data_IF_268766197865
#
_entry.id   IF_268766197865
#
_cell.length_a   1.000
_cell.length_b   1.000
_cell.length_c   1.000
_cell.angle_alpha   90.00
_cell.angle_beta   90.00
_cell.angle_gamma   90.00
#
_symmetry.space_group_name_H-M   'P 1'
#
loop_
_entity.id
_entity.type
_entity.pdbx_description
1 polymer ?
#
# COMPACT_ATOMS: atom_id res chain seq x y z
N UNK A 1 28.64 -44.59 13.12
CA UNK A 1 28.97 -43.25 13.40
C UNK A 1 28.18 -42.62 12.10
N UNK A 2 27.21 -41.38 12.51
CA UNK A 2 26.65 -40.79 11.64
C UNK A 2 27.62 -40.14 10.69
N UNK A 3 26.45 -40.33 9.39
CA UNK A 3 26.53 -39.61 8.42
C UNK A 3 26.00 -38.07 8.32
N UNK A 4 26.70 -36.82 8.49
CA UNK A 4 25.71 -35.92 8.24
C UNK A 4 26.14 -35.06 7.15
N UNK A 5 25.33 -35.33 5.83
CA UNK A 5 25.41 -34.68 4.29
C UNK A 5 25.49 -33.01 4.70
N UNK A 6 25.76 -32.17 4.38
CA UNK A 6 25.99 -30.72 4.65
C UNK A 6 24.64 -30.24 3.96
N UNK A 7 24.24 -29.34 4.47
CA UNK A 7 22.41 -29.19 4.31
C UNK A 7 22.54 -28.06 2.86
N UNK A 8 21.65 -29.29 2.42
CA UNK A 8 20.20 -28.30 1.92
C UNK A 8 20.06 -26.54 2.00
N UNK A 9 20.77 -25.84 2.21
CA UNK A 9 19.66 -24.62 2.29
C UNK A 9 18.37 -25.20 1.62
N UNK A 10 17.63 -25.51 2.15
CA UNK A 10 16.49 -25.53 1.51
C UNK A 10 16.15 -23.78 1.54
N UNK A 11 16.39 -23.20 0.06
CA UNK A 11 15.63 -22.25 0.15
C UNK A 11 14.67 -22.31 0.52
N UNK A 12 14.23 -20.91 2.37
CA UNK A 12 12.74 -21.44 2.97
C UNK A 12 11.58 -20.73 1.55
N UNK A 13 10.91 -22.29 1.56
CA UNK A 13 9.83 -21.86 1.13
C UNK A 13 9.15 -20.48 1.56
N UNK A 14 8.66 -19.80 0.86
CA UNK A 14 7.86 -19.05 0.66
C UNK A 14 6.78 -19.12 1.47
N UNK A 15 6.52 -19.24 2.58
CA UNK A 15 5.28 -19.73 3.28
C UNK A 15 4.32 -18.26 3.34
N UNK A 16 3.53 -17.89 2.05
CA UNK A 16 2.51 -17.03 2.08
C UNK A 16 1.82 -17.13 3.47
N UNK A 17 2.46 -16.57 4.49
CA UNK A 17 1.50 -16.25 5.79
C UNK A 17 0.30 -15.63 5.42
N UNK A 18 -0.69 -15.88 5.22
CA UNK A 18 -2.30 -15.28 5.39
C UNK A 18 -2.23 -13.99 5.75
N UNK A 19 -2.77 -13.49 4.85
CA UNK A 19 -3.50 -12.80 3.93
C UNK A 19 -3.96 -12.86 2.88
N UNK A 20 -5.04 -12.33 2.25
CA UNK A 20 -5.90 -12.77 1.09
C UNK A 20 -4.97 -12.56 -0.24
N UNK A 21 -5.19 -13.70 -1.11
CA UNK A 21 -4.51 -13.84 -2.09
C UNK A 21 -4.65 -13.07 -3.02
N UNK A 22 -3.19 -12.45 -3.11
CA UNK A 22 -3.01 -11.28 -4.34
C UNK A 22 -0.96 -11.22 -4.00
N UNK A 23 -0.45 -11.49 -5.09
CA UNK A 23 1.07 -10.94 -4.56
C UNK A 23 1.41 -9.54 -4.67
N UNK A 24 2.79 -9.76 -5.30
CA UNK A 24 3.44 -8.01 -4.49
C UNK A 24 2.71 -7.20 -5.73
N UNK A 25 2.31 -7.70 -6.66
CA UNK A 25 2.04 -6.95 -7.73
C UNK A 25 0.48 -6.35 -7.54
N UNK A 26 -0.51 -7.17 -6.73
CA UNK A 26 -1.57 -7.16 -6.41
C UNK A 26 -1.59 -5.98 -5.51
N UNK A 27 -1.15 -6.00 -4.27
CA UNK A 27 -0.64 -4.94 -3.43
C UNK A 27 -1.28 -3.68 -3.56
N UNK A 28 0.33 -3.27 -4.75
CA UNK A 28 0.08 -2.01 -5.55
C UNK A 28 -0.96 -1.78 -6.09
N UNK A 29 -1.69 -2.17 -6.63
CA UNK A 29 -3.23 -2.39 -7.72
C UNK A 29 -3.89 -2.01 -6.03
N UNK A 30 -4.37 -2.80 -5.25
CA UNK A 30 -4.82 -2.45 -4.31
C UNK A 30 -4.81 -1.11 -3.28
N UNK A 31 -3.27 -0.74 -3.37
CA UNK A 31 -3.41 0.13 -2.66
C UNK A 31 -3.80 1.56 -3.66
N UNK A 32 -3.36 1.93 -4.86
CA UNK A 32 -3.70 2.83 -5.49
C UNK A 32 -5.28 2.89 -6.02
N UNK A 33 -6.02 2.11 -5.97
CA UNK A 33 -7.34 1.43 -6.29
C UNK A 33 -8.41 1.99 -5.04
N UNK A 34 -7.85 1.77 -3.68
CA UNK A 34 -8.23 1.88 -2.02
C UNK A 34 -8.19 3.52 -2.34
N UNK A 35 -7.03 4.20 -2.61
CA UNK A 35 -6.41 5.35 -2.36
C UNK A 35 -7.45 6.75 -3.38
N UNK A 36 -7.80 6.02 -5.03
CA UNK A 36 -8.77 6.60 -5.89
C UNK A 36 -10.23 6.11 -5.16
N UNK A 37 -10.69 5.08 -4.56
CA UNK A 37 -11.71 4.97 -3.81
C UNK A 37 -12.29 6.40 -2.97
N UNK A 38 -11.63 6.58 -2.24
CA UNK A 38 -11.17 7.40 -1.09
C UNK A 38 -11.23 8.61 -1.29
N UNK A 39 -10.73 9.31 -2.55
CA UNK A 39 -10.71 10.09 -3.21
C UNK A 39 -12.43 10.56 -3.49
N UNK A 40 -12.52 9.57 -4.35
CA UNK A 40 -13.84 9.42 -5.09
C UNK A 40 -15.25 9.97 -3.57
N UNK A 41 -14.75 9.10 -2.63
CA UNK A 41 -15.42 9.38 -1.46
C UNK A 41 -15.39 10.79 -1.26
N UNK A 42 -14.21 11.63 -0.91
CA UNK A 42 -13.85 12.73 -0.74
C UNK A 42 -14.17 13.82 -1.28
N UNK A 43 -14.73 13.62 -2.64
CA UNK A 43 -15.46 14.53 -3.54
C UNK A 43 -16.29 15.74 -3.16
N UNK A 44 -17.40 15.38 -2.63
CA UNK A 44 -18.23 15.79 -1.69
C UNK A 44 -17.83 17.36 -1.49
N UNK A 45 -16.48 16.88 -0.77
CA UNK A 45 -15.77 17.62 0.48
C UNK A 45 -14.45 18.28 -0.14
N UNK A 46 -14.42 18.01 -1.47
CA UNK A 46 -13.42 19.00 -2.40
C UNK A 46 -12.02 18.34 -2.62
N UNK A 47 -12.29 16.90 -2.42
CA UNK A 47 -11.08 16.02 -2.77
C UNK A 47 -10.85 16.04 -4.06
N UNK A 48 -9.58 15.75 -4.85
CA UNK A 48 -9.32 15.84 -5.94
C UNK A 48 -8.33 14.44 -5.95
N UNK A 49 -8.46 13.07 -6.88
CA UNK A 49 -7.45 12.51 -6.78
C UNK A 49 -7.01 12.78 -8.56
N UNK A 50 -5.97 11.54 -8.51
CA UNK A 50 -4.98 11.58 -9.63
C UNK A 50 -5.97 11.34 -10.52
N UNK A 51 -5.15 11.35 -12.29
CA UNK A 51 -5.64 11.24 -13.25
C UNK A 51 -5.59 9.62 -13.30
N UNK A 52 -5.97 8.78 -14.24
CA UNK A 52 -5.84 7.49 -14.81
C UNK A 52 -4.19 7.53 -15.27
N UNK A 53 -3.53 8.27 -15.69
CA UNK A 53 -2.56 7.93 -16.38
C UNK A 53 -1.60 8.55 -14.64
N UNK A 54 -2.18 8.78 -13.77
CA UNK A 54 -0.90 8.93 -12.55
C UNK A 54 -1.47 7.50 -11.58
N UNK A 55 -2.19 7.99 -11.80
CA UNK A 55 -2.91 5.97 -11.31
C UNK A 55 -1.80 4.60 -11.58
N UNK A 56 -1.44 4.87 -12.91
CA UNK A 56 -1.06 3.67 -13.77
C UNK A 56 0.77 4.07 -13.44
N UNK A 57 0.91 4.71 -13.36
CA UNK A 57 2.51 5.87 -12.97
C UNK A 57 2.70 5.24 -12.25
N UNK A 58 2.05 5.61 -10.69
CA UNK A 58 1.98 5.30 -9.36
C UNK A 58 1.95 3.70 -8.65
N UNK A 59 1.38 3.23 -9.50
CA UNK A 59 1.20 1.82 -9.86
C UNK A 59 2.83 1.48 -9.74
N UNK A 60 2.93 1.47 -11.10
CA UNK A 60 4.10 0.69 -11.62
C UNK A 60 5.53 1.68 -10.76
N UNK A 61 5.67 2.29 -9.93
CA UNK A 61 6.57 2.72 -9.31
C UNK A 61 6.36 2.08 -7.93
N UNK A 62 5.13 2.05 -7.45
CA UNK A 62 4.78 0.76 -6.61
C UNK A 62 5.92 -0.34 -6.69
N UNK A 63 5.42 -1.27 -7.77
CA UNK A 63 5.94 -2.21 -7.91
C UNK A 63 7.35 -2.53 -7.73
N UNK A 64 7.74 -1.51 -8.25
CA UNK A 64 9.32 -1.16 -8.80
C UNK A 64 10.11 -1.31 -7.04
N UNK A 65 9.33 -0.89 -5.89
CA UNK A 65 9.86 -0.51 -4.86
C UNK A 65 9.51 -1.86 -3.85
N UNK A 66 8.00 -2.21 -4.58
CA UNK A 66 7.44 -3.05 -3.20
C UNK A 66 8.32 -4.80 -3.17
N UNK A 67 9.54 -4.90 -3.98
CA UNK A 67 10.70 -5.45 -4.02
C UNK A 67 11.60 -5.53 -3.07
N UNK A 68 11.85 -4.19 -2.47
CA UNK A 68 12.65 -3.93 -1.42
C UNK A 68 12.23 -3.92 0.07
N UNK A 69 10.55 -4.02 -0.46
CA UNK A 69 10.14 -3.94 1.18
C UNK A 69 9.71 -5.51 2.19
N UNK A 70 10.41 -5.32 3.30
CA UNK A 70 10.30 -6.09 4.09
C UNK A 70 8.48 -6.85 4.20
N UNK A 71 8.61 -8.15 4.89
CA UNK A 71 7.33 -9.05 4.80
C UNK A 71 6.36 -7.83 5.43
N UNK A 72 7.25 -7.07 6.82
CA UNK A 72 6.37 -6.18 8.31
C UNK A 72 5.68 -4.87 7.21
N UNK A 73 6.86 -4.29 6.26
CA UNK A 73 6.38 -3.25 5.74
C UNK A 73 5.03 -3.36 4.66
N UNK A 74 5.03 -4.59 3.88
CA UNK A 74 4.02 -4.97 3.19
C UNK A 74 2.27 -5.50 4.13
N UNK A 75 3.05 -5.60 5.24
CA UNK A 75 1.62 -5.95 6.23
C UNK A 75 1.08 -4.38 6.83
N UNK A 76 2.06 -3.97 7.01
CA UNK A 76 0.88 -2.41 7.09
C UNK A 76 0.95 -1.62 5.80
N UNK A 77 1.29 -1.72 4.80
CA UNK A 77 0.05 -1.19 3.36
C UNK A 77 -0.75 -2.15 3.44
N UNK A 78 -0.86 -3.47 3.63
CA UNK A 78 -2.40 -4.08 3.26
C UNK A 78 -3.24 -3.54 4.47
N UNK A 79 -2.72 -3.53 6.06
CA UNK A 79 -3.77 -2.34 6.82
C UNK A 79 -3.97 -1.60 6.59
N UNK A 80 -3.43 -0.90 6.13
CA UNK A 80 -3.83 0.92 5.66
C UNK A 80 -4.64 0.73 4.52
N UNK A 81 -4.78 -0.25 3.53
CA UNK A 81 -5.63 -0.51 2.51
C UNK A 81 -6.82 -0.85 3.13
N UNK A 82 -6.99 -1.76 4.01
CA UNK A 82 -8.09 -2.45 4.05
C UNK A 82 -8.96 -1.24 5.44
N UNK A 83 -8.13 -0.21 6.04
CA UNK A 83 -8.38 0.55 6.65
C UNK A 83 -9.39 2.00 5.44
N UNK A 84 -8.07 2.42 4.38
CA UNK A 84 -8.83 3.31 3.39
C UNK A 84 -9.84 2.93 2.98
N UNK A 85 -10.39 1.53 2.59
CA UNK A 85 -11.54 0.77 1.88
C UNK A 85 -12.93 1.20 2.81
N UNK A 86 -12.47 1.13 4.21
CA UNK A 86 -14.07 1.44 5.53
C UNK A 86 -13.81 2.92 5.62
N UNK A 87 -13.31 3.93 5.01
CA UNK A 87 -13.43 5.12 5.15
C UNK A 87 -14.85 5.33 4.44
N UNK A 88 -15.88 6.36 5.39
CA UNK A 88 -16.85 6.55 4.95
C UNK A 88 -16.64 7.25 3.59
N UNK A 89 -17.67 8.10 2.88
CA UNK A 89 -18.29 8.67 2.16
C UNK A 89 -18.11 10.57 3.04
N UNK A 90 -17.30 11.12 2.40
CA UNK A 90 -17.58 12.60 2.78
C UNK A 90 -18.98 13.23 2.47
N UNK A 91 -19.35 14.09 3.31
CA UNK A 91 -20.72 14.97 2.71
C UNK A 91 -20.62 15.73 3.75
N UNK A 92 -21.74 17.02 4.20
CA UNK A 92 -21.58 18.12 4.65
C UNK A 92 -21.91 17.55 5.81
N UNK A 93 -21.30 18.28 6.90
CA UNK A 93 -21.64 18.01 8.52
C UNK A 93 -20.57 16.68 9.03
N UNK A 94 -20.08 15.56 8.06
CA UNK A 94 -18.99 15.18 8.34
C UNK A 94 -17.45 14.71 8.12
N UNK A 95 -17.70 16.01 7.15
CA UNK A 95 -16.06 16.00 6.67
C UNK A 95 -14.92 15.70 7.84
N UNK A 96 -14.89 16.18 9.29
CA UNK A 96 -13.85 16.07 10.37
C UNK A 96 -13.47 14.47 10.39
N UNK A 97 -15.13 13.92 10.16
CA UNK A 97 -14.98 12.17 10.16
C UNK A 97 -13.95 11.54 9.28
N UNK A 98 -14.52 11.86 8.07
CA UNK A 98 -13.53 11.59 7.12
C UNK A 98 -12.17 11.70 6.93
N UNK A 99 -11.87 13.23 7.36
CA UNK A 99 -10.66 13.12 7.17
C UNK A 99 -9.70 12.53 8.43
N UNK A 100 -10.41 12.59 9.45
CA UNK A 100 -9.56 11.82 10.80
C UNK A 100 -9.67 10.51 10.41
N UNK A 101 -10.58 9.58 9.53
CA UNK A 101 -10.52 8.42 9.17
C UNK A 101 -9.13 8.18 8.27
N UNK A 102 -9.42 9.00 7.35
CA UNK A 102 -7.80 9.20 6.56
C UNK A 102 -7.05 9.27 6.81
N UNK A 103 -6.73 10.56 8.10
CA UNK A 103 -5.33 10.75 8.67
C UNK A 103 -5.14 9.21 9.89
N UNK A 104 -6.16 8.55 10.09
CA UNK A 104 -5.78 7.45 11.08
C UNK A 104 -5.37 6.27 10.38
N UNK A 105 -5.64 5.95 8.74
CA UNK A 105 -5.39 5.30 8.14
C UNK A 105 -4.00 5.49 7.35
N UNK A 106 -3.51 6.50 7.17
CA UNK A 106 -2.35 7.23 6.64
C UNK A 106 -1.33 7.02 8.23
N UNK A 107 -1.72 6.93 9.29
CA UNK A 107 -1.13 6.65 10.25
C UNK A 107 -0.40 5.13 10.39
N UNK A 108 -1.36 4.08 9.63
CA UNK A 108 -0.29 2.79 9.62
C UNK A 108 0.41 2.87 8.73
N UNK A 109 0.80 3.44 7.62
CA UNK A 109 2.05 3.49 7.43
C UNK A 109 3.30 3.77 8.00
N UNK A 110 3.06 4.73 9.03
CA UNK A 110 4.06 4.98 9.90
C UNK A 110 5.25 3.73 10.12
N UNK A 111 6.39 4.37 10.23
CA UNK A 111 7.38 3.28 10.19
C UNK A 111 7.68 1.94 9.69
N UNK A 112 7.15 2.83 8.20
CA UNK A 112 8.19 1.66 6.49
C UNK A 112 9.53 2.06 6.75
N UNK A 113 10.07 1.00 6.19
CA UNK A 113 11.68 0.67 6.28
C UNK A 113 11.76 2.11 5.18
N UNK A 114 13.35 2.57 4.98
CA UNK A 114 13.15 3.48 4.18
C UNK A 114 13.23 2.60 2.58
N UNK A 115 13.35 1.89 2.47
CA UNK A 115 13.22 1.00 1.11
C UNK A 115 11.90 0.55 0.57
N UNK A 116 11.34 0.95 1.66
CA UNK A 116 9.31 0.84 1.05
C UNK A 116 8.91 2.07 1.31
N UNK A 117 9.15 3.64 1.85
CA UNK A 117 8.50 4.84 1.71
C UNK A 117 8.36 5.06 -0.20
N UNK A 118 9.35 4.56 -0.66
CA UNK A 118 8.90 5.26 -2.21
C UNK A 118 7.86 3.94 -2.45
N UNK A 119 7.51 3.22 -2.22
CA UNK A 119 5.98 2.29 -2.69
C UNK A 119 5.07 2.72 -2.62
N UNK A 120 4.93 3.84 -1.53
CA UNK A 120 3.28 4.52 -1.06
C UNK A 120 3.49 6.28 -1.23
N UNK A 121 4.86 6.69 -1.80
CA UNK A 121 4.96 7.95 -1.85
C UNK A 121 4.39 8.53 -2.72
N UNK A 122 3.36 9.61 -3.11
CA UNK A 122 3.38 10.07 -4.33
C UNK A 122 4.36 11.22 -4.86
N UNK A 123 5.12 11.48 -4.05
CA UNK A 123 5.85 12.37 -4.57
C UNK A 123 7.07 12.53 -5.34
N UNK A 124 7.08 11.36 -5.87
CA UNK A 124 8.55 11.41 -6.80
C UNK A 124 7.54 11.22 -8.16
N UNK A 125 6.53 11.28 -8.53
CA UNK A 125 5.54 11.37 -10.18
C UNK A 125 6.16 12.64 -10.77
N UNK A 126 6.67 13.73 -9.80
CA UNK A 126 6.54 15.26 -10.01
C UNK A 126 8.02 15.32 -11.24
N UNK A 127 9.18 14.45 -10.75
CA UNK A 127 10.25 14.35 -11.25
C UNK A 127 10.32 13.78 -12.52
N UNK A 128 9.61 13.97 -13.46
CA UNK A 128 11.09 13.08 -15.14
C UNK A 128 11.51 14.42 -15.46
N UNK A 129 12.76 14.64 -16.22
CA UNK A 129 13.02 15.62 -16.80
C UNK A 129 12.42 15.35 -18.28
#
# INVERSE_FOLDING_TARGET
>A
MKKFLIGLMASSALAFGTGCGGGDDDLCEDLHNSSNEVDKKGRACGVTGLSDNELDAAIQQCKRSLDKCTDSDKEKIEGAIKCLDRINTCSEGNEGQYFGELFGCAAQVYGLSQACRTAVSLEDLDEEP
#
